data_IF_473311821872
#
_entry.id   IF_473311821872
#
_cell.length_a   1.000
_cell.length_b   1.000
_cell.length_c   1.000
_cell.angle_alpha   90.00
_cell.angle_beta   90.00
_cell.angle_gamma   90.00
#
_symmetry.space_group_name_H-M   'P 1'
#
loop_
_entity.id
_entity.type
_entity.pdbx_description
1 polymer ?
#
# COMPACT_ATOMS: atom_id res chain seq x y z
N UNK A 1 0.58 22.91 -4.12
CA UNK A 1 1.13 21.46 -3.78
C UNK A 1 0.09 20.41 -3.89
N UNK A 2 -0.91 19.51 -4.55
CA UNK A 2 -1.31 18.93 -4.04
C UNK A 2 -0.17 17.74 -3.50
N UNK A 3 0.04 17.46 -1.98
CA UNK A 3 0.42 16.04 -1.86
C UNK A 3 0.00 14.57 -2.49
N UNK A 4 1.08 13.85 -2.85
CA UNK A 4 0.67 12.74 -2.78
C UNK A 4 -0.38 11.85 -2.54
N UNK A 5 -1.90 11.71 -3.09
CA UNK A 5 -2.77 10.91 -2.43
C UNK A 5 -2.49 9.87 -2.13
N UNK A 6 -2.64 9.05 -1.00
CA UNK A 6 -2.11 7.28 -0.94
C UNK A 6 -3.37 6.89 -0.50
N UNK A 7 -3.67 5.65 -0.93
CA UNK A 7 -4.82 5.06 -0.59
C UNK A 7 -5.67 5.60 0.76
N UNK A 8 -5.25 5.56 1.98
CA UNK A 8 -5.75 6.10 3.59
C UNK A 8 -6.39 7.53 2.92
N UNK A 9 -5.73 7.99 2.13
CA UNK A 9 -6.77 9.67 1.79
C UNK A 9 -7.75 9.68 1.09
N UNK A 10 -7.59 8.52 0.12
CA UNK A 10 -8.94 8.24 -0.72
C UNK A 10 -10.13 7.59 0.08
N UNK A 11 -9.74 6.81 1.12
CA UNK A 11 -11.13 5.86 1.55
C UNK A 11 -11.14 7.22 2.84
N UNK A 12 -10.16 7.95 3.31
CA UNK A 12 -10.67 9.47 4.22
C UNK A 12 -11.89 10.34 3.63
N UNK A 13 -11.23 10.42 2.00
CA UNK A 13 -12.28 11.51 1.27
C UNK A 13 -13.69 10.91 0.80
N UNK A 14 -13.37 9.51 0.98
CA UNK A 14 -14.93 8.77 0.61
C UNK A 14 -15.84 8.54 1.41
N UNK A 15 -15.56 8.40 2.60
CA UNK A 15 -15.35 8.26 4.12
C UNK A 15 -16.11 9.14 4.90
N UNK A 16 -15.92 10.60 4.14
CA UNK A 16 -15.71 12.10 5.67
C UNK A 16 -15.13 12.39 6.25
N UNK A 17 -13.99 11.34 6.64
CA UNK A 17 -13.78 11.58 7.82
C UNK A 17 -12.62 12.28 7.87
N UNK A 18 -12.34 12.86 8.71
CA UNK A 18 -10.46 13.90 8.78
C UNK A 18 -9.25 12.81 8.06
N UNK A 19 -8.22 13.16 7.97
CA UNK A 19 -7.08 12.64 7.60
C UNK A 19 -6.19 12.62 8.73
N UNK A 20 -5.55 11.64 8.75
CA UNK A 20 -4.59 11.24 9.49
C UNK A 20 -3.38 12.36 9.67
N UNK A 21 -3.20 12.79 11.34
CA UNK A 21 -2.00 14.04 10.62
C UNK A 21 -0.65 13.34 10.31
N UNK A 22 0.08 14.41 9.52
CA UNK A 22 1.29 13.85 8.77
C UNK A 22 2.20 14.38 10.35
N UNK A 23 2.84 12.98 11.10
CA UNK A 23 3.46 12.71 12.30
C UNK A 23 4.41 11.95 11.69
N UNK A 24 6.13 12.52 11.98
CA UNK A 24 7.01 11.48 11.71
C UNK A 24 6.89 10.39 12.88
N UNK A 25 6.52 10.50 14.22
CA UNK A 25 7.10 10.39 15.47
C UNK A 25 5.58 10.25 15.76
N UNK A 26 5.03 9.28 16.82
CA UNK A 26 4.28 9.58 17.81
C UNK A 26 4.28 10.54 19.38
N UNK A 27 5.53 10.21 19.26
CA UNK A 27 6.52 11.09 20.21
C UNK A 27 7.32 12.37 20.00
N UNK A 28 7.31 12.57 18.60
CA UNK A 28 7.93 13.91 17.82
C UNK A 28 6.82 14.53 17.73
N UNK A 29 5.84 15.24 17.98
CA UNK A 29 4.87 15.92 16.93
C UNK A 29 5.14 17.00 15.53
N UNK A 30 6.35 16.75 15.04
CA UNK A 30 6.79 17.19 13.81
C UNK A 30 6.00 17.22 12.39
N UNK A 31 5.45 17.76 11.96
CA UNK A 31 4.84 17.45 10.34
C UNK A 31 5.19 18.18 9.15
N UNK A 32 5.10 17.56 8.84
CA UNK A 32 6.26 17.60 7.50
C UNK A 32 5.16 17.27 5.95
N UNK A 33 4.98 18.36 5.46
CA UNK A 33 3.92 18.14 4.17
C UNK A 33 4.96 17.91 3.03
N UNK A 34 4.46 17.00 2.26
CA UNK A 34 5.40 16.52 1.51
C UNK A 34 6.37 15.09 1.60
N UNK A 35 5.95 14.43 2.70
CA UNK A 35 7.05 13.35 2.44
C UNK A 35 5.84 12.17 2.64
N UNK A 36 6.19 11.48 1.75
CA UNK A 36 5.16 10.03 1.95
C UNK A 36 5.46 9.34 3.26
N UNK A 37 4.77 9.33 4.57
CA UNK A 37 4.86 8.27 5.37
C UNK A 37 4.41 6.85 4.96
N UNK A 38 5.26 6.26 4.15
CA UNK A 38 5.09 4.63 4.63
C UNK A 38 5.01 4.39 5.18
N UNK A 39 4.34 3.64 6.32
CA UNK A 39 4.92 2.84 7.83
C UNK A 39 5.51 1.43 6.65
N UNK A 40 6.93 1.05 7.28
CA UNK A 40 7.26 -0.40 6.79
C UNK A 40 5.92 -1.22 7.38
N UNK A 41 5.66 -1.76 6.28
CA UNK A 41 4.41 -2.82 7.44
C UNK A 41 4.08 -3.11 8.16
N UNK A 42 2.88 -3.28 9.30
CA UNK A 42 2.66 -3.84 10.41
C UNK A 42 2.44 -4.96 9.90
N UNK A 43 3.76 -5.82 10.54
CA UNK A 43 3.61 -7.54 10.55
C UNK A 43 2.77 -7.85 11.68
N UNK A 44 1.79 -8.57 11.66
CA UNK A 44 1.26 -9.38 12.42
C UNK A 44 1.59 -10.53 12.65
N UNK A 45 2.92 -10.68 13.76
CA UNK A 45 3.47 -11.91 14.07
C UNK A 45 2.58 -12.66 14.92
N UNK A 46 2.93 -14.14 15.01
CA UNK A 46 1.74 -14.72 16.07
C UNK A 46 1.58 -14.40 17.28
N UNK A 47 2.61 -13.85 18.05
CA UNK A 47 3.09 -13.16 19.50
C UNK A 47 1.88 -12.23 19.34
N UNK A 48 2.19 -10.67 18.49
CA UNK A 48 1.56 -9.83 18.33
C UNK A 48 -0.24 -9.68 17.74
N UNK A 49 -0.11 -10.78 17.10
CA UNK A 49 -1.45 -11.41 16.59
C UNK A 49 -2.56 -11.80 18.04
N UNK A 50 -1.56 -12.14 18.56
CA UNK A 50 -2.35 -12.38 20.25
C UNK A 50 -2.73 -10.99 20.80
N UNK A 51 -2.66 -9.94 20.75
CA UNK A 51 -2.87 -8.43 21.11
C UNK A 51 -3.55 -7.82 19.62
N UNK A 52 -4.39 -8.02 19.49
CA UNK A 52 -5.87 -7.81 18.81
C UNK A 52 -6.12 -5.99 19.48
N UNK A 53 -5.06 -5.43 19.72
CA UNK A 53 -5.34 -4.23 20.51
C UNK A 53 -6.43 -3.02 20.18
N UNK A 54 -6.22 -2.92 18.67
CA UNK A 54 -7.36 -2.07 17.88
C UNK A 54 -8.99 -3.07 18.38
N UNK A 55 -8.97 -3.91 18.38
CA UNK A 55 -10.13 -4.55 18.57
C UNK A 55 -10.48 -4.41 20.00
N UNK A 56 -9.48 -4.71 21.20
CA UNK A 56 -9.72 -4.20 22.45
C UNK A 56 -9.92 -2.72 22.67
N UNK A 57 -9.71 -2.18 21.63
CA UNK A 57 -9.85 -0.32 21.67
C UNK A 57 -10.87 0.07 21.32
N UNK A 58 -12.21 -1.50 20.49
CA UNK A 58 -13.39 -0.90 20.10
C UNK A 58 -13.53 -0.93 18.53
N UNK A 59 -12.51 -1.49 18.10
CA UNK A 59 -12.14 -1.61 16.53
C UNK A 59 -13.08 -3.09 16.13
N UNK A 60 -14.23 -2.85 15.26
CA UNK A 60 -15.10 -3.53 14.99
C UNK A 60 -14.70 -4.21 13.74
N UNK A 61 -14.51 -2.83 12.51
CA UNK A 61 -14.48 -2.92 10.92
C UNK A 61 -13.11 -2.93 10.54
N UNK A 62 -12.06 -3.83 10.55
CA UNK A 62 -10.86 -3.77 10.23
C UNK A 62 -10.20 -4.21 8.91
N UNK A 63 -9.96 -3.06 7.95
CA UNK A 63 -9.34 -3.17 6.77
C UNK A 63 -7.34 -3.59 6.61
N UNK A 64 -7.03 -5.33 6.45
CA UNK A 64 -5.82 -5.21 6.12
C UNK A 64 -5.64 -5.78 4.99
N UNK A 65 -4.24 -4.78 4.50
CA UNK A 65 -3.84 -4.81 3.18
C UNK A 65 -2.45 -6.06 2.95
N UNK A 66 -2.71 -7.04 2.29
CA UNK A 66 -1.70 -7.46 2.25
C UNK A 66 0.08 -6.70 1.46
N UNK A 67 1.03 -7.75 1.75
CA UNK A 67 1.89 -7.47 1.24
C UNK A 67 1.79 -6.87 -0.68
N UNK A 68 2.20 -5.78 -1.06
CA UNK A 68 2.36 -5.38 -2.75
C UNK A 68 3.92 -6.06 -3.09
N UNK A 69 4.07 -6.47 -4.40
CA UNK A 69 5.14 -7.20 -5.03
C UNK A 69 6.30 -6.47 -4.59
N UNK A 70 7.02 -6.71 -3.22
CA UNK A 70 8.22 -5.85 -2.80
C UNK A 70 9.27 -6.32 -3.99
N UNK A 71 9.42 -7.08 -4.82
CA UNK A 71 10.50 -7.78 -5.43
C UNK A 71 10.79 -6.70 -6.60
N UNK A 72 9.60 -6.53 -6.89
CA UNK A 72 9.43 -5.17 -7.88
C UNK A 72 10.19 -3.75 -7.66
N UNK A 73 9.90 -3.27 -6.23
CA UNK A 73 10.42 -2.16 -6.01
C UNK A 73 11.91 -1.55 -6.66
N UNK A 74 11.72 -0.70 -6.97
CA UNK A 74 13.47 0.05 -7.65
C UNK A 74 14.74 0.13 -6.61
N UNK A 75 14.39 0.02 -6.06
CA UNK A 75 15.23 0.10 -4.82
C UNK A 75 16.16 -1.45 -4.06
N UNK A 76 14.32 -2.47 -4.46
CA UNK A 76 14.86 -4.39 -4.38
C UNK A 76 15.26 -4.90 -5.73
N UNK A 77 15.18 -3.80 -6.43
CA UNK A 77 15.55 -4.87 -7.87
C UNK A 77 17.32 -4.51 -8.63
N UNK A 78 17.43 -2.75 -7.90
CA UNK A 78 18.57 -2.01 -8.09
C UNK A 78 19.70 -2.89 -7.20
N UNK A 79 18.97 -3.56 -5.55
CA UNK A 79 20.47 -4.12 -5.08
C UNK A 79 20.54 -5.34 -5.50
N UNK A 80 19.32 -6.51 -6.06
CA UNK A 80 19.65 -7.70 -6.27
C UNK A 80 20.44 -7.71 -7.35
N UNK A 81 20.84 -7.07 -8.50
CA UNK A 81 21.96 -7.20 -9.21
C UNK A 81 21.26 -7.98 -10.75
N UNK A 82 19.94 -8.50 -10.66
CA UNK A 82 19.37 -8.66 -11.49
C UNK A 82 18.79 -8.46 -12.67
N UNK A 83 18.77 -8.94 -13.40
CA UNK A 83 18.13 -8.48 -14.53
C UNK A 83 16.83 -8.81 -15.02
N UNK A 84 15.92 -7.27 -14.86
CA UNK A 84 14.50 -7.82 -14.73
C UNK A 84 13.76 -6.76 -14.23
N UNK A 85 12.24 -6.74 -14.00
CA UNK A 85 11.04 -5.92 -13.35
C UNK A 85 11.06 -6.35 -12.05
N UNK A 86 11.69 -7.15 -12.07
CA UNK A 86 11.24 -8.42 -10.46
C UNK A 86 12.24 -9.19 -9.54
N UNK A 87 12.41 -9.45 -8.74
CA UNK A 87 13.51 -10.16 -7.77
C UNK A 87 12.02 -11.10 -7.54
N UNK A 88 12.55 -12.25 -8.30
CA UNK A 88 10.80 -13.28 -7.80
C UNK A 88 11.41 -14.12 -6.33
N UNK A 89 12.67 -14.03 -6.41
CA UNK A 89 12.60 -14.75 -4.99
C UNK A 89 12.36 -14.01 -3.95
N UNK A 90 11.90 -12.60 -3.80
CA UNK A 90 11.43 -12.08 -2.92
C UNK A 90 9.79 -11.56 -3.31
N UNK A 91 9.57 -11.98 -4.44
CA UNK A 91 8.22 -11.73 -4.46
C UNK A 91 7.23 -13.34 -4.10
N UNK A 92 7.89 -14.68 -4.20
CA UNK A 92 8.09 -15.72 -3.55
C UNK A 92 7.77 -15.60 -1.87
N UNK A 93 8.49 -15.16 -1.21
CA UNK A 93 8.46 -14.76 0.07
C UNK A 93 7.04 -13.89 0.72
N UNK A 94 6.97 -12.74 -0.30
CA UNK A 94 5.96 -12.10 -0.08
C UNK A 94 4.47 -12.79 -0.26
N UNK A 95 4.27 -13.91 -0.95
CA UNK A 95 3.58 -14.62 -1.38
C UNK A 95 3.06 -15.46 -0.60
N UNK A 96 4.29 -16.15 0.76
CA UNK A 96 3.72 -16.72 1.37
C UNK A 96 3.51 -16.00 2.88
N UNK A 97 3.82 -14.86 2.80
CA UNK A 97 3.48 -14.03 3.78
C UNK A 97 2.00 -13.41 3.36
N UNK A 98 1.58 -13.13 2.34
CA UNK A 98 0.57 -13.29 2.17
C UNK A 98 -0.82 -14.46 2.03
N UNK A 99 -0.57 -15.31 1.81
CA UNK A 99 -1.51 -16.72 2.41
C UNK A 99 -1.19 -16.81 4.36
N UNK A 100 -0.15 -16.73 4.20
CA UNK A 100 -0.81 -16.51 5.81
C UNK A 100 -1.64 -15.55 6.01
N UNK A 101 -1.45 -14.25 5.66
CA UNK A 101 -2.21 -12.96 6.48
C UNK A 101 -3.34 -13.46 5.88
N UNK A 102 -4.18 -13.97 4.99
CA UNK A 102 -5.14 -14.47 4.65
C UNK A 102 -6.11 -15.36 5.90
N UNK A 103 -5.27 -16.55 6.11
CA UNK A 103 -5.54 -17.30 6.87
C UNK A 103 -6.25 -17.00 8.33
N UNK A 104 -5.00 -16.28 8.44
CA UNK A 104 -5.05 -15.07 10.22
C UNK A 104 -6.24 -14.72 10.16
N UNK A 105 -6.62 -13.63 8.94
CA UNK A 105 -7.95 -12.61 9.10
C UNK A 105 -8.88 -13.90 9.14
N UNK A 106 -9.30 -14.85 8.25
CA UNK A 106 -10.56 -15.28 8.70
C UNK A 106 -10.28 -16.16 9.82
N UNK A 107 -9.57 -16.70 10.63
CA UNK A 107 -9.55 -17.21 11.58
C UNK A 107 -10.04 -15.96 12.69
N UNK A 108 -9.91 -14.70 12.64
CA UNK A 108 -9.70 -13.59 13.22
C UNK A 108 -11.14 -13.07 13.68
N UNK A 109 -11.72 -13.17 12.03
CA UNK A 109 -13.06 -12.79 11.99
C UNK A 109 -14.08 -13.58 12.78
N UNK A 110 -13.04 -15.40 12.49
CA UNK A 110 -14.57 -16.40 13.13
C UNK A 110 -14.28 -16.25 14.78
N UNK A 111 -13.60 -16.09 15.38
CA UNK A 111 -12.88 -15.65 16.45
C UNK A 111 -13.15 -14.79 17.73
N UNK A 112 -12.99 -13.48 16.89
CA UNK A 112 -13.46 -12.44 17.52
C UNK A 112 -15.04 -12.08 17.06
N UNK A 113 -15.70 -11.98 18.17
CA UNK A 113 -17.05 -11.41 18.19
C UNK A 113 -17.75 -10.25 16.99
N UNK A 114 -18.66 -9.90 16.59
CA UNK A 114 -19.11 -8.87 15.92
C UNK A 114 -17.74 -8.12 15.16
N UNK A 115 -16.59 -8.57 14.51
CA UNK A 115 -16.12 -8.43 14.16
C UNK A 115 -15.47 -8.41 12.50
N UNK A 116 -14.50 -7.49 11.56
CA UNK A 116 -15.34 -7.85 10.08
C UNK A 116 -13.66 -6.91 9.74
N UNK A 117 -13.01 -8.56 9.47
CA UNK A 117 -11.72 -7.95 9.11
C UNK A 117 -11.99 -8.42 7.58
N UNK A 118 -11.45 -7.35 6.22
CA UNK A 118 -11.50 -6.98 5.14
C UNK A 118 -10.10 -7.32 4.83
N UNK A 119 -9.47 -8.59 3.90
CA UNK A 119 -8.51 -8.66 3.27
C UNK A 119 -8.01 -7.87 2.12
N UNK A 120 -7.80 -7.01 1.82
CA UNK A 120 -6.61 -5.72 0.69
C UNK A 120 -6.07 -6.64 -0.17
N UNK A 121 -6.45 -7.52 -1.20
CA UNK A 121 -5.36 -8.31 -2.00
C UNK A 121 -4.97 -7.27 -3.00
N UNK A 122 -4.09 -6.15 -3.10
CA UNK A 122 -3.64 -5.68 -4.12
C UNK A 122 -2.16 -5.99 -4.20
N UNK A 123 -1.36 -7.14 -4.18
CA UNK A 123 -0.36 -7.84 -4.67
C UNK A 123 -0.57 -7.69 -6.29
N UNK A 124 -1.40 -8.67 -6.46
CA UNK A 124 -2.29 -9.21 -7.95
C UNK A 124 -1.85 -8.02 -8.85
N UNK A 125 -2.88 -6.98 -8.49
CA UNK A 125 -2.80 -5.89 -9.44
C UNK A 125 -1.57 -4.96 -9.87
N UNK A 126 -0.57 -4.91 -8.85
CA UNK A 126 0.20 -4.48 -8.31
C UNK A 126 1.56 -5.10 -9.20
N UNK A 127 1.17 -6.56 -9.27
CA UNK A 127 2.20 -7.24 -10.05
C UNK A 127 2.08 -7.05 -11.72
N UNK A 128 0.92 -7.45 -11.80
CA UNK A 128 0.13 -6.57 -13.16
C UNK A 128 0.37 -6.07 -13.85
N UNK A 129 0.05 -4.62 -13.22
CA UNK A 129 0.84 -3.32 -12.97
C UNK A 129 2.21 -3.12 -13.91
N UNK A 130 2.85 -3.74 -13.09
CA UNK A 130 4.44 -3.27 -13.17
C UNK A 130 4.83 -4.43 -13.95
N UNK A 131 4.48 -5.47 -14.77
CA UNK A 131 4.87 -6.16 -15.91
C UNK A 131 4.05 -5.65 -17.47
N UNK A 132 2.93 -5.31 -17.10
CA UNK A 132 1.75 -4.99 -18.23
C UNK A 132 1.24 -3.72 -18.22
N UNK A 133 2.24 -2.45 -18.45
CA UNK A 133 1.91 -1.12 -17.61
C UNK A 133 0.67 -0.31 -18.66
N UNK A 134 0.55 -1.10 -19.49
CA UNK A 134 -0.23 -0.05 -21.06
C UNK A 134 -1.73 -0.66 -20.52
N UNK A 135 -1.60 -1.84 -20.14
CA UNK A 135 -3.21 -2.23 -19.67
C UNK A 135 -3.67 -1.22 -18.42
N UNK A 136 -3.18 -0.46 -18.02
CA UNK A 136 -3.29 0.40 -16.82
C UNK A 136 -2.90 1.76 -17.03
N UNK A 137 -2.81 2.41 -18.84
CA UNK A 137 -2.14 3.08 -18.76
C UNK A 137 -0.70 3.93 -18.10
N UNK A 138 -0.32 3.62 -17.93
CA UNK A 138 0.97 3.30 -17.43
C UNK A 138 1.93 3.08 -18.50
N UNK A 139 3.38 4.16 -18.46
CA UNK A 139 4.54 4.39 -19.58
C UNK A 139 5.36 4.07 -18.71
N UNK A 140 5.72 4.10 -17.35
CA UNK A 140 6.87 3.72 -16.54
C UNK A 140 6.54 2.69 -15.67
N UNK A 141 7.28 1.43 -15.09
CA UNK A 141 6.30 0.72 -14.10
C UNK A 141 8.06 0.71 -13.39
N UNK A 142 8.87 0.88 -13.64
CA UNK A 142 10.28 0.29 -12.74
C UNK A 142 11.43 1.61 -12.25
N UNK A 143 11.00 2.90 -13.02
CA UNK A 143 11.79 4.08 -12.31
C UNK A 143 10.92 4.68 -11.17
N UNK A 144 11.35 5.77 -10.68
CA UNK A 144 10.98 6.67 -10.52
C UNK A 144 10.38 7.87 -10.75
N UNK A 145 9.34 8.22 -10.64
CA UNK A 145 8.92 9.70 -11.03
C UNK A 145 9.70 10.94 -11.03
N UNK A 146 10.18 11.26 -9.52
CA UNK A 146 11.12 11.91 -9.28
C UNK A 146 12.36 11.52 -9.19
N UNK A 147 13.02 12.59 -9.06
CA UNK A 147 14.81 12.37 -8.73
C UNK A 147 14.84 11.95 -7.43
N UNK A 148 15.74 11.06 -7.30
CA UNK A 148 15.67 10.34 -5.87
C UNK A 148 17.31 10.29 -5.30
N UNK A 149 17.89 10.49 -3.93
CA UNK A 149 18.98 9.96 -3.75
C UNK A 149 19.45 8.24 -3.90
N UNK A 150 20.47 8.17 -3.97
CA UNK A 150 21.06 6.48 -4.31
C UNK A 150 20.67 5.91 -5.55
N UNK A 151 20.45 7.01 -6.46
CA UNK A 151 20.33 6.62 -8.25
C UNK A 151 19.15 5.81 -8.49
N UNK A 152 17.83 5.99 -7.73
CA UNK A 152 17.09 5.49 -8.10
C UNK A 152 16.34 4.72 -6.66
N UNK A 153 16.89 4.60 -5.82
CA UNK A 153 16.96 3.73 -4.62
C UNK A 153 16.50 4.09 -3.30
N UNK A 154 16.18 5.50 -3.33
CA UNK A 154 16.00 6.29 -2.05
C UNK A 154 15.01 7.05 -2.24
N UNK A 155 14.17 7.77 -1.19
CA UNK A 155 13.24 9.05 -1.28
C UNK A 155 13.67 10.06 -2.58
N UNK A 156 12.69 10.84 -2.71
CA UNK A 156 12.85 11.93 -3.36
C UNK A 156 14.07 12.77 -2.98
N UNK A 157 14.38 13.64 -3.84
CA UNK A 157 15.34 15.08 -3.12
C UNK A 157 14.08 15.96 -3.03
N UNK A 158 14.33 16.83 -2.31
CA UNK A 158 13.12 17.85 -1.80
C UNK A 158 13.33 18.69 -2.62
N UNK A 159 12.00 19.95 -2.81
CA UNK A 159 11.64 21.10 -3.49
C UNK A 159 12.72 20.40 -5.00
N UNK A 160 12.56 19.15 -5.76
CA UNK A 160 13.01 18.99 -6.74
C UNK A 160 11.83 18.66 -7.71
N UNK A 161 11.64 19.21 -9.13
CA UNK A 161 10.22 18.84 -9.92
C UNK A 161 10.67 17.28 -10.48
N UNK A 162 9.48 16.44 -10.08
CA UNK A 162 8.87 15.69 -10.71
C UNK A 162 8.88 15.33 -12.15
N UNK A 163 8.77 13.88 -12.67
CA UNK A 163 8.48 13.87 -13.84
C UNK A 163 7.26 14.06 -14.64
N UNK A 164 7.79 15.14 -15.95
CA UNK A 164 6.59 15.16 -16.80
C UNK A 164 5.30 14.96 -16.75
N UNK A 165 4.56 13.47 -16.45
CA UNK A 165 3.87 12.56 -16.14
C UNK A 165 3.33 11.51 -15.08
N UNK A 166 3.23 12.10 -14.11
CA UNK A 166 3.32 11.20 -12.78
C UNK A 166 1.97 9.81 -13.06
N UNK A 167 1.17 10.55 -13.70
CA UNK A 167 -0.11 9.79 -13.41
C UNK A 167 0.08 8.37 -14.59
N UNK A 168 1.23 8.63 -15.93
CA UNK A 168 1.65 7.78 -16.17
C UNK A 168 2.95 6.69 -16.02
N UNK A 169 3.14 6.45 -14.72
CA UNK A 169 4.17 6.17 -13.84
C UNK A 169 3.51 5.44 -12.45
N UNK A 170 4.07 4.03 -12.35
CA UNK A 170 3.98 3.30 -11.35
C UNK A 170 4.41 3.62 -9.68
N UNK A 171 5.75 3.91 -9.78
CA UNK A 171 6.56 4.45 -8.90
C UNK A 171 6.30 6.14 -8.93
N UNK A 172 6.32 6.37 -6.94
CA UNK A 172 6.72 8.15 -7.16
C UNK A 172 8.30 8.12 -7.18
N UNK A 173 8.37 7.26 -6.14
CA UNK A 173 10.15 7.29 -5.22
C UNK A 173 10.76 6.04 -5.53
N UNK A 174 11.49 5.27 -5.14
CA UNK A 174 12.56 4.33 -5.32
C UNK A 174 11.56 2.88 -4.11
N UNK A 175 10.42 3.67 -3.70
CA UNK A 175 9.48 2.74 -2.83
C UNK A 175 8.31 2.70 -3.06
N UNK A 176 7.70 3.84 -3.13
CA UNK A 176 6.76 4.44 -3.05
C UNK A 176 5.50 4.32 -4.68
N UNK A 177 4.25 3.98 -4.30
CA UNK A 177 3.36 4.05 -5.47
C UNK A 177 3.20 5.63 -6.09
N UNK A 178 2.63 5.84 -7.32
CA UNK A 178 2.12 7.34 -7.56
C UNK A 178 1.02 7.54 -7.24
N UNK A 179 0.46 8.71 -7.00
CA UNK A 179 -1.44 8.96 -6.77
C UNK A 179 -2.43 8.41 -7.55
N UNK A 180 -1.77 8.27 -8.81
CA UNK A 180 -2.70 7.41 -10.11
C UNK A 180 -2.52 6.02 -9.45
N UNK A 181 -1.42 5.55 -9.47
CA UNK A 181 -1.26 3.82 -8.65
C UNK A 181 -2.52 3.81 -7.43
N UNK A 182 -2.36 4.77 -6.55
CA UNK A 182 -3.43 4.69 -5.41
C UNK A 182 -4.92 4.51 -5.46
N UNK A 183 -4.97 5.65 -6.88
CA UNK A 183 -6.53 6.05 -6.91
C UNK A 183 -6.89 4.67 -7.49
N UNK A 184 -6.45 3.72 -8.28
CA UNK A 184 -6.88 2.42 -8.73
C UNK A 184 -6.69 1.22 -7.68
N UNK A 185 -5.99 1.28 -6.50
CA UNK A 185 -6.26 0.22 -5.65
C UNK A 185 -7.54 0.69 -4.79
N UNK A 186 -7.45 2.33 -4.51
CA UNK A 186 -8.45 2.87 -3.60
C UNK A 186 -9.77 2.59 -4.53
N UNK A 187 -10.06 3.03 -5.53
CA UNK A 187 -11.25 2.99 -6.23
C UNK A 187 -11.94 1.41 -6.00
N UNK A 188 -10.94 0.19 -6.37
CA UNK A 188 -11.30 -0.88 -6.67
C UNK A 188 -11.59 -1.47 -5.21
N UNK A 189 -10.97 -1.16 -4.27
CA UNK A 189 -11.67 -1.53 -2.45
C UNK A 189 -12.75 -0.69 -2.35
N UNK A 190 -12.74 0.33 -2.66
CA UNK A 190 -13.96 1.12 -2.09
C UNK A 190 -15.42 0.57 -2.63
N UNK A 191 -15.73 0.31 -3.96
CA UNK A 191 -16.87 -0.12 -4.78
C UNK A 191 -16.42 -1.30 -5.55
N UNK A 192 -15.16 -1.53 -5.62
CA UNK A 192 -15.50 -3.06 -6.91
C UNK A 192 -15.33 -4.26 -5.94
N UNK A 193 -14.56 -5.25 -6.33
CA UNK A 193 -14.91 -7.14 -5.83
C UNK A 193 -13.56 -7.30 -6.05
N UNK A 194 -12.50 -7.03 -6.74
CA UNK A 194 -11.40 -7.89 -7.10
C UNK A 194 -10.11 -7.32 -5.89
N UNK A 195 -10.09 -6.21 -5.37
CA UNK A 195 -8.84 -5.79 -4.31
C UNK A 195 -9.72 -6.58 -2.89
N UNK A 196 -10.89 -6.12 -2.73
CA UNK A 196 -11.28 -6.35 -0.88
C UNK A 196 -12.48 -7.31 -0.90
N UNK A 197 -12.20 -8.11 0.02
CA UNK A 197 -12.65 -9.55 0.06
C UNK A 197 -12.81 -9.64 1.69
N UNK A 198 -14.27 -9.89 2.22
CA UNK A 198 -15.22 -11.07 0.83
C UNK A 198 -16.00 -9.28 0.96
N UNK A 199 -16.05 -8.27 1.45
CA UNK A 199 -16.61 -7.24 0.64
C UNK A 199 -15.97 -5.94 0.58
N UNK A 200 -16.79 -4.86 -0.13
CA UNK A 200 -15.77 -3.70 -0.06
C UNK A 200 -15.99 -2.69 0.64
N UNK A 201 -15.37 -1.53 1.18
CA UNK A 201 -15.57 -0.31 1.80
C UNK A 201 -17.02 0.03 2.07
N UNK A 202 -17.26 0.32 0.62
CA UNK A 202 -19.01 0.67 0.85
C UNK A 202 -20.13 -0.30 1.55
N UNK A 203 -19.82 -1.64 1.08
CA UNK A 203 -20.58 -2.86 1.68
C UNK A 203 -20.14 -3.06 3.26
N UNK A 204 -18.43 -2.87 3.51
CA UNK A 204 -18.43 -3.07 5.31
C UNK A 204 -19.52 -1.98 5.99
N UNK A 205 -18.92 -0.36 5.44
CA UNK A 205 -19.63 0.61 6.47
C UNK A 205 -21.03 0.76 6.57
N UNK A 206 -21.69 -0.73 5.44
CA UNK A 206 -23.17 -0.64 6.24
C UNK A 206 -23.50 -1.95 6.98
N UNK A 207 -23.16 -2.65 7.49
CA UNK A 207 -22.59 -3.73 8.18
C UNK A 207 -22.54 -3.51 10.04
#
# INVERSE_FOLDING_TARGET
>A
MNGLSTYVIYVADYLGVPYPPPRVSVFQPMSYLGYNYASGSCGILPETGKFINLYNFGARKILVFELGPIGCIPSIVKSSKLNGKCDENKNEIVNMFNTQLGLLLENLTTTLPDSHFIFGKAHGLGYDAIINPTKYGLRDSSNPCCNTWGNGTLSCIPAESPCLAPDEHYFWDGYHLTQATYSVIATQCISGFDVCLPMNIQQLVQV
#
